data_IF_977499897391
#
_entry.id   IF_977499897391
#
_cell.length_a   1.000
_cell.length_b   1.000
_cell.length_c   1.000
_cell.angle_alpha   90.00
_cell.angle_beta   90.00
_cell.angle_gamma   90.00
#
_symmetry.space_group_name_H-M   'P 1'
#
loop_
_entity.id
_entity.type
_entity.pdbx_description
1 polymer ?
#
# COMPACT_ATOMS: atom_id res chain seq x y z
N UNK A 1 -13.55 -2.54 -3.21
CA UNK A 1 -13.12 -3.05 -4.44
C UNK A 1 -12.01 -2.20 -4.86
N UNK A 2 -10.98 -2.74 -5.13
CA UNK A 2 -9.33 -1.69 -5.79
C UNK A 2 -9.91 -1.79 -7.27
N UNK A 3 -10.11 -0.79 -7.84
CA UNK A 3 -10.21 -0.23 -9.28
C UNK A 3 -8.99 -0.40 -9.77
N UNK A 4 -8.39 -1.01 -11.10
CA UNK A 4 -7.31 -0.48 -11.41
C UNK A 4 -8.01 -0.01 -13.30
N UNK A 5 -6.76 1.22 -12.88
CA UNK A 5 -7.11 2.15 -13.93
C UNK A 5 -6.22 1.72 -15.15
N UNK A 6 -6.20 1.68 -16.11
CA UNK A 6 -5.91 1.26 -17.86
C UNK A 6 -5.56 2.64 -18.47
N UNK A 7 -4.41 2.93 -19.24
CA UNK A 7 -3.44 2.25 -19.32
C UNK A 7 -2.45 2.83 -17.92
N UNK A 8 -2.03 1.73 -17.01
CA UNK A 8 -0.90 2.16 -16.10
C UNK A 8 0.48 2.68 -16.36
N UNK A 9 0.87 3.14 -17.46
CA UNK A 9 1.88 4.06 -18.45
C UNK A 9 0.95 5.34 -18.99
N UNK A 10 1.75 6.43 -18.44
CA UNK A 10 1.41 7.70 -18.99
C UNK A 10 2.21 8.18 -20.39
N UNK A 11 3.17 7.74 -20.98
CA UNK A 11 3.81 7.59 -22.41
C UNK A 11 4.08 6.50 -22.71
N UNK A 12 4.29 6.01 -24.05
CA UNK A 12 4.47 5.21 -24.66
C UNK A 12 6.07 5.66 -25.56
N UNK A 13 7.15 5.35 -25.24
CA UNK A 13 8.23 5.36 -25.96
C UNK A 13 8.32 4.69 -27.09
N UNK A 14 8.23 4.76 -28.50
CA UNK A 14 8.19 3.52 -29.63
C UNK A 14 9.70 3.69 -30.13
N UNK A 15 10.26 4.72 -30.07
CA UNK A 15 11.89 4.46 -30.43
C UNK A 15 12.62 3.71 -29.32
N UNK A 16 12.25 3.37 -28.20
CA UNK A 16 12.96 2.51 -27.14
C UNK A 16 12.05 1.14 -27.11
N UNK A 17 11.33 1.21 -27.63
CA UNK A 17 10.53 -0.55 -28.01
C UNK A 17 9.63 -0.28 -26.98
N UNK A 18 9.28 0.27 -26.42
CA UNK A 18 8.23 -0.06 -24.66
C UNK A 18 6.76 -0.05 -25.67
N UNK A 19 6.07 -1.53 -25.10
CA UNK A 19 4.88 -1.83 -25.57
C UNK A 19 4.09 -1.08 -24.34
N UNK A 20 3.02 -0.88 -24.77
CA UNK A 20 2.11 -0.82 -24.03
C UNK A 20 1.38 -1.74 -23.13
N UNK A 21 0.59 -1.32 -21.71
CA UNK A 21 0.32 -2.35 -21.29
C UNK A 21 -0.79 -3.05 -22.29
N UNK A 22 -0.80 -4.71 -22.01
CA UNK A 22 -2.04 -5.63 -22.15
C UNK A 22 -3.16 -5.58 -21.88
N UNK A 23 -4.22 -5.26 -22.11
CA UNK A 23 -5.69 -5.42 -21.26
C UNK A 23 -6.21 -6.14 -21.99
N UNK A 24 -6.56 -7.33 -20.86
CA UNK A 24 -7.39 -8.76 -21.98
C UNK A 24 -8.38 -8.82 -21.73
N UNK A 25 -9.28 -8.37 -23.12
CA UNK A 25 -10.75 -8.23 -22.92
C UNK A 25 -11.74 -8.97 -22.88
N UNK A 26 -12.67 -8.91 -21.89
CA UNK A 26 -13.43 -10.16 -22.25
C UNK A 26 -13.78 -10.59 -23.21
N UNK A 27 -14.73 -11.85 -23.70
CA UNK A 27 -15.14 -12.02 -24.95
C UNK A 27 -14.14 -12.38 -26.07
N UNK A 28 -13.05 -11.82 -25.80
CA UNK A 28 -11.86 -11.63 -27.09
C UNK A 28 -12.11 -13.52 -27.54
N UNK A 29 -12.03 -14.00 -28.78
CA UNK A 29 -11.99 -14.96 -29.08
C UNK A 29 -13.03 -15.97 -28.66
N UNK A 30 -14.52 -15.97 -28.34
CA UNK A 30 -15.73 -15.65 -27.76
C UNK A 30 -16.00 -17.35 -27.20
N UNK A 31 -15.57 -18.06 -29.08
CA UNK A 31 -15.68 -19.93 -29.09
C UNK A 31 -14.37 -20.56 -27.87
N UNK A 32 -13.29 -19.92 -27.24
CA UNK A 32 -12.22 -20.41 -26.07
C UNK A 32 -12.23 -19.50 -25.81
N UNK A 33 -12.56 -18.75 -25.12
CA UNK A 33 -12.39 -18.21 -24.12
C UNK A 33 -12.89 -18.33 -23.03
N UNK A 34 -12.49 -18.63 -21.27
CA UNK A 34 -12.83 -18.50 -20.33
C UNK A 34 -13.31 -17.11 -19.41
N UNK A 35 -12.46 -15.94 -20.64
CA UNK A 35 -12.97 -14.50 -19.74
C UNK A 35 -14.55 -13.96 -19.89
N UNK A 36 -15.47 -14.62 -19.23
CA UNK A 36 -16.88 -13.75 -19.54
C UNK A 36 -17.37 -12.93 -18.48
N UNK A 37 -18.14 -12.12 -18.48
CA UNK A 37 -18.63 -11.14 -17.47
C UNK A 37 -19.46 -12.31 -16.89
N UNK A 38 -19.91 -12.11 -15.77
CA UNK A 38 -20.28 -13.27 -15.00
C UNK A 38 -21.50 -12.51 -14.33
N UNK A 39 -22.47 -12.89 -13.95
CA UNK A 39 -23.90 -13.04 -12.91
C UNK A 39 -23.58 -12.96 -11.79
N UNK A 40 -24.75 -12.23 -10.62
CA UNK A 40 -24.77 -12.73 -9.62
C UNK A 40 -24.60 -13.84 -8.45
N UNK A 41 -25.23 -14.98 -9.67
CA UNK A 41 -24.80 -16.21 -9.23
C UNK A 41 -23.88 -16.54 -9.68
N UNK A 42 -22.83 -16.47 -10.70
CA UNK A 42 -21.47 -17.16 -11.04
C UNK A 42 -21.39 -17.37 -12.40
N UNK A 43 -22.70 -17.22 -12.93
CA UNK A 43 -22.76 -18.46 -14.21
C UNK A 43 -22.13 -16.61 -15.41
N UNK A 44 -21.46 -17.51 -16.57
CA UNK A 44 -21.47 -16.61 -17.31
C UNK A 44 -22.10 -15.64 -18.40
N UNK A 45 -22.19 -14.92 -18.30
CA UNK A 45 -23.13 -13.70 -19.55
C UNK A 45 -22.88 -14.08 -20.70
N UNK A 46 -23.62 -14.23 -21.44
CA UNK A 46 -23.01 -14.43 -23.37
C UNK A 46 -23.13 -12.98 -23.64
N UNK A 47 -21.91 -12.44 -24.78
CA UNK A 47 -21.97 -11.37 -24.90
C UNK A 47 -23.79 -10.80 -25.87
N UNK A 48 -24.10 -11.35 -26.37
CA UNK A 48 -25.51 -10.71 -26.03
C UNK A 48 -26.56 -9.92 -25.97
N UNK A 49 -26.14 -10.22 -24.29
CA UNK A 49 -26.70 -10.13 -23.29
C UNK A 49 -26.00 -8.75 -22.65
N UNK A 50 -24.73 -8.69 -22.84
CA UNK A 50 -23.93 -8.12 -22.04
C UNK A 50 -24.66 -6.67 -21.92
N UNK A 51 -24.64 -6.34 -23.01
CA UNK A 51 -25.31 -4.65 -23.04
C UNK A 51 -26.54 -4.76 -21.85
N UNK A 52 -27.70 -5.31 -21.89
CA UNK A 52 -28.68 -5.95 -21.36
C UNK A 52 -27.97 -5.35 -20.17
N UNK A 53 -27.15 -6.33 -19.57
CA UNK A 53 -26.68 -7.01 -18.25
C UNK A 53 -25.94 -5.30 -17.15
N UNK A 54 -25.10 -4.68 -18.16
CA UNK A 54 -24.32 -3.47 -17.28
C UNK A 54 -25.18 -2.20 -17.59
N UNK A 55 -26.28 -2.32 -18.09
CA UNK A 55 -27.13 -0.77 -17.95
C UNK A 55 -27.33 -0.84 -16.91
N UNK A 56 -27.98 -1.38 -15.96
CA UNK A 56 -28.54 -1.08 -14.89
C UNK A 56 -27.07 -0.13 -13.84
N UNK A 57 -25.78 -0.25 -14.25
CA UNK A 57 -24.56 0.15 -13.53
C UNK A 57 -23.81 0.74 -14.37
N UNK A 58 -24.77 1.11 -15.59
CA UNK A 58 -24.01 2.22 -16.41
C UNK A 58 -24.10 4.21 -15.66
N UNK A 59 -22.84 4.46 -15.55
CA UNK A 59 -22.93 5.74 -14.47
C UNK A 59 -22.86 6.98 -15.82
N UNK A 60 -23.85 7.83 -15.85
CA UNK A 60 -23.41 9.44 -16.39
C UNK A 60 -22.86 9.63 -16.58
N UNK A 61 -22.30 11.02 -17.31
CA UNK A 61 -21.32 11.64 -16.98
C UNK A 61 -21.94 12.95 -15.73
N UNK A 62 -22.60 13.41 -15.67
CA UNK A 62 -23.28 13.97 -14.95
C UNK A 62 -23.76 13.35 -13.28
N UNK A 63 -23.64 11.79 -13.35
CA UNK A 63 -23.78 10.55 -11.88
C UNK A 63 -22.02 11.27 -11.43
N UNK A 64 -21.14 10.84 -12.22
CA UNK A 64 -20.00 10.72 -11.91
C UNK A 64 -19.17 12.20 -12.02
N UNK A 65 -19.98 13.48 -12.35
CA UNK A 65 -19.64 14.45 -11.63
C UNK A 65 -20.49 14.55 -9.87
N UNK A 66 -21.36 13.94 -9.83
CA UNK A 66 -22.14 14.13 -8.38
C UNK A 66 -21.26 13.20 -7.57
N UNK A 67 -20.03 12.37 -7.31
CA UNK A 67 -19.07 11.72 -6.88
C UNK A 67 -18.36 12.47 -5.95
N UNK A 68 -18.98 12.83 -4.64
CA UNK A 68 -18.25 13.45 -3.64
C UNK A 68 -16.90 12.53 -3.38
N UNK A 69 -16.01 12.89 -3.50
CA UNK A 69 -14.70 12.27 -3.03
C UNK A 69 -14.42 12.76 -1.51
N UNK A 70 -14.49 12.05 -0.81
CA UNK A 70 -14.22 12.54 0.36
C UNK A 70 -12.80 13.10 0.73
N UNK A 71 -12.70 14.21 1.41
CA UNK A 71 -11.61 14.74 1.46
C UNK A 71 -11.09 14.08 2.32
N UNK A 72 -9.79 13.64 2.45
CA UNK A 72 -8.82 13.31 3.30
C UNK A 72 -8.71 14.42 4.14
N UNK A 73 -8.96 14.49 5.30
CA UNK A 73 -8.30 15.31 6.19
C UNK A 73 -7.28 16.03 6.48
N UNK A 74 -6.59 17.39 7.00
CA UNK A 74 -4.85 17.54 6.80
C UNK A 74 -4.25 16.35 7.57
N UNK A 75 -4.72 15.92 8.76
CA UNK A 75 -4.58 14.67 9.53
C UNK A 75 -3.94 13.69 9.11
N UNK A 76 -5.02 13.26 8.23
CA UNK A 76 -4.98 12.13 7.08
C UNK A 76 -4.05 12.02 6.00
N UNK A 77 -4.03 13.33 5.54
CA UNK A 77 -3.11 13.28 4.24
C UNK A 77 -1.69 13.74 4.96
N UNK A 78 -1.06 13.86 5.94
CA UNK A 78 0.09 14.06 7.20
C UNK A 78 1.08 12.62 6.96
N UNK A 79 -0.22 11.87 7.11
CA UNK A 79 0.49 10.42 7.30
C UNK A 79 -0.05 9.52 6.16
N UNK A 80 -0.67 9.99 5.21
CA UNK A 80 -1.11 9.07 4.16
C UNK A 80 -0.22 7.86 3.87
N UNK A 81 1.48 8.07 3.36
CA UNK A 81 2.31 7.47 3.13
C UNK A 81 2.71 6.15 4.20
N UNK A 82 2.36 5.96 5.36
CA UNK A 82 2.60 5.49 6.31
C UNK A 82 1.53 4.28 6.10
N UNK A 83 2.29 3.00 6.77
CA UNK A 83 1.81 1.90 6.68
C UNK A 83 0.49 2.20 8.61
N UNK A 84 -0.75 1.88 7.42
CA UNK A 84 -2.02 1.55 8.53
C UNK A 84 -1.68 1.14 10.13
N UNK A 85 -0.68 0.23 10.43
CA UNK A 85 -0.55 -0.04 11.96
C UNK A 85 -0.17 1.15 12.46
N UNK A 86 1.40 1.92 11.78
CA UNK A 86 2.09 3.03 12.16
C UNK A 86 1.19 4.42 12.05
N UNK A 87 0.37 4.18 11.21
CA UNK A 87 -0.51 5.61 11.11
C UNK A 87 -1.45 5.54 12.51
N UNK A 88 -1.74 3.89 13.05
CA UNK A 88 -2.60 4.07 14.31
C UNK A 88 -1.62 4.37 15.63
N UNK A 89 -0.52 4.22 15.93
CA UNK A 89 0.87 4.11 16.33
C UNK A 89 1.08 5.79 16.81
N UNK A 90 1.48 6.41 15.61
CA UNK A 90 1.31 8.09 15.38
C UNK A 90 0.31 8.69 16.13
N UNK A 91 -1.21 8.19 16.16
CA UNK A 91 -2.26 8.90 16.44
C UNK A 91 -2.59 8.69 17.93
N UNK A 92 -2.57 7.19 18.37
CA UNK A 92 -2.85 6.57 19.74
C UNK A 92 -1.87 5.98 20.23
N UNK A 93 -1.85 6.26 21.54
CA UNK A 93 -0.68 5.38 22.52
C UNK A 93 -0.92 4.03 22.68
N UNK A 94 -0.05 3.52 22.91
CA UNK A 94 0.17 1.71 23.08
C UNK A 94 0.46 1.67 24.31
N UNK A 95 -0.85 0.93 25.36
CA UNK A 95 -0.57 1.16 26.97
C UNK A 95 0.48 0.02 27.26
N UNK A 96 1.07 0.31 28.41
CA UNK A 96 2.12 -0.66 28.81
C UNK A 96 1.52 -2.15 28.99
N UNK A 97 2.39 -2.88 28.25
CA UNK A 97 2.44 -4.39 28.49
C UNK A 97 1.74 -4.88 27.00
N UNK A 98 1.06 -3.90 25.80
CA UNK A 98 0.22 -3.54 24.83
C UNK A 98 1.57 -3.92 23.84
N UNK A 99 2.71 -4.12 24.07
CA UNK A 99 4.15 -4.24 23.23
C UNK A 99 4.42 -2.84 22.23
N UNK A 100 4.49 -1.51 23.23
CA UNK A 100 4.83 -0.72 22.89
C UNK A 100 5.94 -0.82 22.65
N UNK A 101 7.10 -0.88 22.93
CA UNK A 101 8.76 -1.38 22.12
C UNK A 101 8.54 -1.61 21.28
N UNK A 102 7.64 -2.91 20.58
CA UNK A 102 7.39 -2.92 19.25
C UNK A 102 6.68 -2.30 18.27
N UNK A 103 5.64 -1.18 18.90
CA UNK A 103 5.03 -0.34 18.08
C UNK A 103 5.82 1.05 17.93
N UNK A 104 6.34 1.39 18.70
CA UNK A 104 7.99 2.32 18.46
C UNK A 104 8.84 1.64 17.66
N UNK A 105 9.57 0.50 17.79
CA UNK A 105 10.32 0.29 16.70
C UNK A 105 9.57 0.18 15.18
N UNK A 106 8.60 -0.04 15.01
CA UNK A 106 7.65 -0.01 13.88
C UNK A 106 7.65 1.24 13.24
N UNK A 107 7.14 2.37 14.04
CA UNK A 107 7.54 4.10 14.00
C UNK A 107 8.70 4.51 13.63
N UNK A 108 9.71 3.59 14.41
CA UNK A 108 11.14 4.25 13.80
C UNK A 108 11.69 3.87 12.40
N UNK A 109 11.08 2.40 12.18
CA UNK A 109 11.58 2.04 10.93
C UNK A 109 10.54 2.82 9.89
N UNK A 110 9.51 3.46 9.92
CA UNK A 110 9.03 4.48 8.97
C UNK A 110 8.96 5.00 9.18
N UNK A 111 10.10 6.18 10.28
CA UNK A 111 10.92 7.66 10.17
C UNK A 111 12.12 7.39 9.40
N UNK A 112 12.82 6.04 9.89
CA UNK A 112 14.17 5.82 9.30
C UNK A 112 14.12 5.88 7.74
N UNK A 113 13.01 5.02 6.89
CA UNK A 113 12.44 5.46 5.26
C UNK A 113 12.22 6.43 5.11
N UNK A 114 11.81 7.39 5.80
CA UNK A 114 11.54 8.44 5.41
C UNK A 114 12.38 9.73 5.33
N UNK A 115 13.46 9.68 6.35
CA UNK A 115 14.30 10.51 6.32
C UNK A 115 15.74 10.02 6.41
N UNK A 116 15.82 8.71 6.14
CA UNK A 116 17.26 8.38 6.10
C UNK A 116 17.79 8.36 7.56
N UNK A 117 19.27 7.60 7.46
CA UNK A 117 20.29 7.40 8.82
C UNK A 117 20.80 9.26 9.50
N UNK A 118 20.17 10.40 8.77
CA UNK A 118 20.30 11.65 9.25
C UNK A 118 20.26 12.45 10.75
N UNK A 119 19.71 11.33 11.20
CA UNK A 119 19.22 11.53 12.53
C UNK A 119 18.27 12.02 12.48
N UNK A 120 16.90 12.92 11.69
CA UNK A 120 15.57 13.60 12.29
C UNK A 120 14.34 12.82 12.31
N UNK A 121 15.03 11.76 12.18
CA UNK A 121 14.21 10.19 12.28
C UNK A 121 13.85 9.98 14.10
N UNK A 122 14.95 10.06 14.46
CA UNK A 122 15.28 9.54 16.43
C UNK A 122 14.16 10.90 16.87
N UNK A 123 14.23 12.52 16.51
CA UNK A 123 13.43 13.26 17.12
C UNK A 123 12.37 13.00 16.64
N UNK A 124 11.80 12.72 15.89
CA UNK A 124 10.20 12.48 15.03
C UNK A 124 9.81 11.38 16.01
N UNK A 125 10.94 10.34 16.36
CA UNK A 125 10.05 9.13 17.30
C UNK A 125 10.25 9.52 18.67
N UNK A 126 11.11 10.54 19.05
CA UNK A 126 10.46 10.94 20.24
C UNK A 126 9.71 12.02 20.64
N UNK A 127 9.16 12.52 19.60
CA UNK A 127 8.14 13.08 19.72
C UNK A 127 6.75 12.57 19.48
N UNK A 128 7.19 11.43 18.74
CA UNK A 128 6.06 10.45 18.47
C UNK A 128 5.52 9.39 19.97
N UNK A 129 6.69 9.33 20.93
CA UNK A 129 6.68 9.04 22.28
C UNK A 129 6.15 9.29 23.12
N UNK A 130 6.58 10.88 23.28
CA UNK A 130 5.81 12.06 24.16
C UNK A 130 4.57 12.20 23.99
N UNK A 131 4.04 12.14 22.83
CA UNK A 131 3.02 12.18 22.66
C UNK A 131 1.89 11.21 23.43
N UNK A 132 2.11 10.32 23.44
CA UNK A 132 1.49 9.19 23.99
C UNK A 132 1.51 9.57 25.82
N UNK A 133 2.06 10.69 26.37
CA UNK A 133 1.51 11.43 27.34
C UNK A 133 2.31 9.79 29.05
N UNK A 134 1.45 9.24 29.31
CA UNK A 134 1.32 8.85 30.82
C UNK A 134 1.86 7.40 29.84
N UNK A 135 1.29 6.62 29.12
CA UNK A 135 2.43 5.77 28.48
C UNK A 135 3.36 5.19 27.58
N UNK A 136 3.87 6.50 27.44
CA UNK A 136 5.33 6.34 27.03
C UNK A 136 6.15 5.81 27.49
N UNK A 137 6.83 5.20 26.82
CA UNK A 137 8.48 4.91 27.28
C UNK A 137 9.24 6.20 28.03
N UNK A 138 9.91 5.55 28.99
CA UNK A 138 10.90 6.79 29.51
C UNK A 138 11.83 6.61 28.57
N UNK A 139 12.45 8.11 28.29
CA UNK A 139 13.92 8.20 27.23
C UNK A 139 14.70 7.91 27.18
N UNK A 140 15.04 7.43 28.39
CA UNK A 140 16.22 6.43 28.55
C UNK A 140 16.07 5.16 28.14
N UNK A 141 14.96 4.39 28.31
CA UNK A 141 14.71 3.04 27.87
C UNK A 141 14.53 2.80 26.10
N UNK A 142 13.44 3.96 25.78
CA UNK A 142 13.61 4.10 24.24
C UNK A 142 14.56 4.36 23.21
N UNK A 143 15.82 5.55 23.79
CA UNK A 143 17.32 5.55 23.27
C UNK A 143 17.97 3.79 23.67
N UNK A 144 17.78 3.23 24.57
CA UNK A 144 18.48 1.60 24.60
C UNK A 144 17.68 0.57 24.24
N UNK A 145 16.42 0.83 23.98
CA UNK A 145 15.78 -0.52 23.15
C UNK A 145 15.31 -0.33 21.79
N UNK A 146 15.12 1.17 21.53
CA UNK A 146 14.49 0.75 20.24
C UNK A 146 15.63 1.75 19.13
N UNK A 147 16.30 2.94 19.90
CA UNK A 147 16.67 4.04 18.92
C UNK A 147 18.28 3.37 18.69
N UNK A 148 19.17 2.42 19.57
CA UNK A 148 20.40 1.81 19.35
C UNK A 148 20.03 0.66 18.81
N UNK A 149 18.70 0.03 18.49
CA UNK A 149 18.80 -0.84 17.76
C UNK A 149 18.37 -0.69 16.06
N UNK A 150 17.90 0.52 15.58
CA UNK A 150 17.62 0.92 14.93
C UNK A 150 19.05 1.94 14.37
N UNK A 151 19.54 2.31 14.80
CA UNK A 151 21.05 2.98 14.93
C UNK A 151 22.18 2.22 13.67
N UNK A 152 22.13 1.19 13.94
CA UNK A 152 23.31 0.11 12.68
C UNK A 152 22.99 0.31 11.88
N UNK A 153 24.02 -0.50 11.29
CA UNK A 153 24.52 -0.23 9.54
C UNK A 153 23.23 -1.40 8.64
N UNK A 154 22.83 -2.31 9.47
CA UNK A 154 21.40 -2.77 9.07
C UNK A 154 20.64 -2.00 8.02
N UNK A 155 19.82 -2.70 7.36
CA UNK A 155 18.38 -2.39 6.59
C UNK A 155 17.03 -3.30 7.50
N UNK A 156 17.07 -2.62 8.15
CA UNK A 156 15.29 -2.51 9.06
C UNK A 156 14.27 -2.47 8.10
N UNK A 157 13.29 -3.82 8.86
CA UNK A 157 12.31 -4.18 8.16
C UNK A 157 11.37 -4.12 9.32
N UNK A 158 9.77 -3.78 8.74
CA UNK A 158 8.81 -3.71 9.89
C UNK A 158 8.48 -5.50 10.73
N UNK A 159 8.25 -5.20 11.68
CA UNK A 159 8.30 -6.47 12.87
C UNK A 159 6.27 -6.44 12.71
N UNK A 160 6.14 -7.02 11.33
CA UNK A 160 4.61 -6.91 11.32
C UNK A 160 3.93 -8.58 11.43
N UNK A 161 5.20 -9.62 12.15
CA UNK A 161 4.43 -10.60 12.82
C UNK A 161 4.19 -10.07 13.93
N UNK A 162 4.46 -9.12 14.61
CA UNK A 162 3.87 -8.41 16.15
C UNK A 162 2.96 -8.72 16.38
N UNK A 163 2.06 -9.15 18.06
CA UNK A 163 0.78 -8.87 17.81
C UNK A 163 0.27 -7.45 17.42
N UNK A 164 0.62 -6.81 18.07
CA UNK A 164 0.08 -5.37 18.25
C UNK A 164 0.33 -4.85 17.14
N UNK A 165 0.90 -5.08 15.82
CA UNK A 165 1.09 -4.44 14.23
C UNK A 165 0.11 -5.24 13.85
N UNK A 166 -0.35 -6.98 14.06
CA UNK A 166 -1.18 -7.44 13.68
C UNK A 166 -2.78 -6.87 13.53
N UNK A 167 -2.79 -6.25 14.96
CA UNK A 167 -4.27 -5.60 15.52
C UNK A 167 -4.44 -4.69 14.51
N UNK A 168 -3.40 -3.86 13.97
CA UNK A 168 -3.89 -3.01 13.20
C UNK A 168 -3.64 -2.67 11.70
N UNK A 169 -2.86 -4.05 11.43
CA UNK A 169 -2.26 -4.29 9.97
C UNK A 169 -3.90 -4.30 8.65
N UNK A 170 -3.49 -3.57 7.86
CA UNK A 170 -4.45 -3.38 6.77
C UNK A 170 -3.33 -4.11 5.77
N UNK A 171 -2.98 -5.35 5.49
CA UNK A 171 -2.30 -5.61 4.17
C UNK A 171 -2.13 -4.99 3.17
N UNK A 172 -3.11 -4.50 2.23
CA UNK A 172 -3.68 -4.33 1.27
C UNK A 172 -3.59 -3.10 0.94
N UNK A 173 -3.70 -2.16 1.99
CA UNK A 173 -3.67 -0.62 1.69
C UNK A 173 -1.99 -0.20 2.33
N UNK A 174 -1.38 -1.11 3.28
CA UNK A 174 0.05 -1.21 3.24
C UNK A 174 0.79 -1.15 2.14
N UNK A 175 0.55 -2.26 1.50
CA UNK A 175 1.73 -2.34 0.01
C UNK A 175 1.34 -1.41 -0.83
N UNK A 176 0.51 -0.31 -0.75
CA UNK A 176 0.25 0.39 -2.08
C UNK A 176 0.89 1.99 -1.08
N UNK A 177 1.10 2.04 0.18
CA UNK A 177 1.85 3.47 0.60
C UNK A 177 3.15 3.18 0.32
N UNK A 178 3.84 4.66 0.08
CA UNK A 178 4.82 4.91 0.20
C UNK A 178 6.22 4.29 1.17
N UNK A 179 5.79 4.55 2.40
CA UNK A 179 6.66 4.03 3.44
C UNK A 179 6.03 2.38 3.66
N UNK A 180 5.36 2.01 3.16
CA UNK A 180 4.71 0.55 3.22
C UNK A 180 5.86 -0.33 3.40
N UNK A 181 5.18 -1.75 2.91
CA UNK A 181 6.11 -2.82 2.68
C UNK A 181 6.57 -3.36 1.15
N UNK A 182 5.28 -2.76 0.51
CA UNK A 182 4.98 -3.24 -0.99
C UNK A 182 5.99 -2.72 -2.13
N UNK A 183 6.65 -1.60 -1.67
CA UNK A 183 7.61 -1.45 -2.60
C UNK A 183 9.24 -2.27 -2.77
N UNK A 184 8.73 -3.35 -2.69
CA UNK A 184 10.28 -3.92 -3.10
C UNK A 184 9.89 -3.82 -4.46
N UNK A 185 11.06 -2.86 -4.79
CA UNK A 185 11.62 -2.50 -6.13
C UNK A 185 11.82 -3.76 -7.20
N UNK A 186 10.17 -3.91 -7.49
CA UNK A 186 10.39 -5.20 -8.65
C UNK A 186 11.08 -4.35 -9.82
N UNK A 187 12.48 -4.75 -9.85
CA UNK A 187 13.27 -4.65 -10.89
C UNK A 187 12.65 -5.66 -11.78
N UNK A 188 12.01 -5.09 -12.44
CA UNK A 188 11.86 -6.73 -13.44
C UNK A 188 12.94 -6.58 -14.26
N UNK A 189 13.71 -7.41 -14.28
CA UNK A 189 15.19 -7.74 -15.12
C UNK A 189 14.30 -7.80 -16.19
N UNK A 190 14.27 -7.20 -17.22
CA UNK A 190 13.93 -7.46 -18.59
C UNK A 190 14.54 -8.97 -19.32
N UNK A 191 15.90 -8.77 -18.63
CA UNK A 191 16.85 -10.79 -18.97
C UNK A 191 16.06 -11.79 -18.89
N UNK A 192 15.12 -11.57 -17.94
CA UNK A 192 14.29 -12.99 -17.45
C UNK A 192 13.36 -13.25 -18.69
N UNK A 193 12.70 -12.12 -19.70
CA UNK A 193 11.39 -12.23 -20.83
C UNK A 193 12.09 -12.79 -22.28
N UNK A 194 13.92 -12.61 -22.08
CA UNK A 194 14.47 -12.67 -23.74
C UNK A 194 14.60 -14.61 -23.40
N UNK A 195 14.83 -15.32 -22.52
CA UNK A 195 15.24 -16.62 -22.52
C UNK A 195 13.97 -17.64 -22.48
N UNK A 196 13.08 -17.09 -22.82
CA UNK A 196 11.52 -17.62 -23.45
C UNK A 196 11.44 -17.64 -24.84
N UNK A 197 11.87 -16.98 -25.76
CA UNK A 197 11.93 -16.50 -26.95
C UNK A 197 12.39 -16.91 -28.25
N UNK A 198 13.32 -18.27 -27.70
CA UNK A 198 14.07 -18.92 -28.35
C UNK A 198 14.43 -20.31 -28.17
N UNK A 199 13.00 -20.62 -27.71
CA UNK A 199 13.02 -22.64 -28.65
C UNK A 199 11.83 -22.48 -29.22
#
# INVERSE_FOLDING_TARGET
ADCEIFPKQRTINVELGTIGNWLNLPYQNAEMTTRHAIDDTGHSIPIEKLEEAVQPFLVTPEDFYKIELEELNDEDKEFADYPPCVQNFVKHAVKPGDGRNEALFNVGVCMLKKHGKDGAWEDELGDVNKSWGDDRIDPKELKITVIKSLSGDKDYNYKCSSPIAKKYCDQAACVKRKLGIGKKDYNFHVDSFQKISTK
#
